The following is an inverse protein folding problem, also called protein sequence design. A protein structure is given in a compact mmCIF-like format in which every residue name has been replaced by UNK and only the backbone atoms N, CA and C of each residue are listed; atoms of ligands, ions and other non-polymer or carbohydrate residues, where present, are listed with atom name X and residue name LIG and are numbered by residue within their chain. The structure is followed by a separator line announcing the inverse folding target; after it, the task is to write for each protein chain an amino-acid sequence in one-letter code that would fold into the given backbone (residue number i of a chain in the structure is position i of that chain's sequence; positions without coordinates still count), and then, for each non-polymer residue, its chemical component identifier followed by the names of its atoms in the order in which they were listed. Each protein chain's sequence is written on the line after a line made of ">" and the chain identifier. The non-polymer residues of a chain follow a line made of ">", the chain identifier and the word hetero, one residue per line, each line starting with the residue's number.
data_IF_018625670407
#
_entry.id   IF_018625670407
#
_cell.length_a   1.000
_cell.length_b   1.000
_cell.length_c   1.000
_cell.angle_alpha   90.00
_cell.angle_beta   90.00
_cell.angle_gamma   90.00
#
_symmetry.space_group_name_H-M   'P 1'
#
loop_
_entity.id
_entity.type
_entity.pdbx_description
1 polymer ?
#
# COMPACT_ATOMS: atom_id res chain seq x y z
N UNK A 1 -35.69 -6.02 31.29
CA UNK A 1 -34.61 -5.21 32.26
C UNK A 1 -33.15 -4.92 31.43
N UNK A 2 -33.12 -4.34 30.13
CA UNK A 2 -31.79 -3.98 30.14
C UNK A 2 -31.52 -2.79 30.46
N UNK A 3 -29.86 -2.57 30.89
CA UNK A 3 -29.50 -1.25 31.77
C UNK A 3 -29.12 -0.81 31.06
N UNK A 4 -29.08 0.24 30.70
CA UNK A 4 -28.32 1.81 30.88
C UNK A 4 -27.23 1.93 30.20
N UNK A 5 -27.28 2.09 29.01
CA UNK A 5 -25.54 3.23 27.82
C UNK A 5 -25.84 4.26 27.87
N UNK A 6 -26.88 4.94 28.30
CA UNK A 6 -26.74 6.01 28.31
C UNK A 6 -26.20 7.06 29.49
N UNK A 7 -25.33 6.50 30.15
CA UNK A 7 -24.89 7.01 31.22
C UNK A 7 -23.79 7.28 31.64
N UNK A 8 -22.68 6.63 30.11
CA UNK A 8 -21.02 6.38 30.08
C UNK A 8 -20.67 7.42 29.11
N UNK A 9 -21.44 8.75 28.85
CA UNK A 9 -21.29 9.60 28.05
C UNK A 9 -20.87 11.13 27.87
N UNK A 10 -20.92 11.51 29.18
CA UNK A 10 -20.33 12.53 30.24
C UNK A 10 -19.66 12.61 31.24
N UNK A 11 -18.33 12.95 31.11
CA UNK A 11 -17.80 14.24 30.98
C UNK A 11 -16.69 14.79 30.18
N UNK A 12 -16.19 14.89 29.05
CA UNK A 12 -15.32 15.67 28.51
C UNK A 12 -15.98 16.70 27.28
N UNK A 13 -16.53 17.77 28.07
CA UNK A 13 -17.12 19.07 27.13
C UNK A 13 -16.03 19.99 27.34
N UNK A 14 -14.88 19.57 26.66
CA UNK A 14 -14.04 20.52 26.16
C UNK A 14 -15.07 22.04 25.80
N UNK A 15 -15.16 22.80 26.00
CA UNK A 15 -15.78 23.89 25.44
C UNK A 15 -15.39 24.26 23.87
N UNK A 16 -15.24 23.66 23.02
CA UNK A 16 -14.84 23.76 21.99
C UNK A 16 -15.96 25.09 21.41
N UNK A 17 -16.31 26.25 22.21
CA UNK A 17 -16.70 27.62 21.56
C UNK A 17 -16.17 27.88 20.19
N UNK A 18 -16.55 26.84 19.36
CA UNK A 18 -15.81 27.06 17.46
C UNK A 18 -16.19 28.49 17.58
N UNK A 19 -15.23 29.03 17.66
CA UNK A 19 -14.76 30.73 16.53
C UNK A 19 -15.09 30.30 15.06
N UNK A 20 -16.91 30.09 15.26
CA UNK A 20 -17.53 29.37 13.94
C UNK A 20 -16.68 30.43 12.77
N UNK A 21 -17.06 31.96 13.09
CA UNK A 21 -16.92 32.73 12.01
C UNK A 21 -15.20 32.77 11.61
N UNK A 22 -14.29 32.20 12.06
CA UNK A 22 -12.93 31.84 11.69
C UNK A 22 -12.76 30.81 10.78
N UNK A 23 -13.73 29.41 11.36
CA UNK A 23 -14.01 27.80 10.28
C UNK A 23 -15.11 28.41 9.04
N UNK A 24 -16.10 29.28 9.25
CA UNK A 24 -16.13 29.78 7.98
C UNK A 24 -15.60 30.23 7.15
N UNK A 25 -14.59 31.22 7.73
CA UNK A 25 -13.69 31.91 6.79
C UNK A 25 -12.22 31.07 5.90
N UNK A 26 -12.47 30.17 6.79
CA UNK A 26 -11.27 28.87 5.94
C UNK A 26 -11.78 27.82 5.22
N UNK A 27 -13.19 27.67 5.40
CA UNK A 27 -14.37 26.98 4.29
C UNK A 27 -14.59 27.76 3.21
N UNK A 28 -14.93 28.84 3.57
CA UNK A 28 -15.14 29.72 2.52
C UNK A 28 -13.99 30.20 1.31
N UNK A 29 -12.62 30.04 2.09
CA UNK A 29 -11.35 30.27 1.14
C UNK A 29 -11.17 28.82 0.57
N UNK A 30 -11.35 27.46 1.10
CA UNK A 30 -11.60 26.58 0.39
C UNK A 30 -12.40 26.31 -0.77
N UNK A 31 -13.68 26.33 -0.63
CA UNK A 31 -14.88 26.82 -1.52
C UNK A 31 -14.62 27.76 -2.67
N UNK A 32 -13.51 29.08 -2.70
CA UNK A 32 -13.08 29.80 -3.34
C UNK A 32 -12.15 29.53 -4.53
N UNK A 33 -11.20 28.37 -4.17
CA UNK A 33 -10.31 27.91 -4.99
C UNK A 33 -10.70 27.03 -5.72
N UNK A 34 -11.99 26.46 -5.70
CA UNK A 34 -12.55 25.43 -6.42
C UNK A 34 -14.16 26.09 -7.01
N UNK A 35 -13.71 27.05 -6.89
CA UNK A 35 -15.09 28.24 -7.96
C UNK A 35 -14.62 28.54 -9.12
N UNK A 36 -14.92 28.51 -10.44
CA UNK A 36 -14.74 28.90 -11.40
C UNK A 36 -14.78 30.71 -11.91
N UNK A 37 -15.59 31.21 -11.13
CA UNK A 37 -15.95 32.73 -11.27
C UNK A 37 -16.90 33.27 -10.21
N UNK A 38 -17.15 34.40 -10.23
CA UNK A 38 -17.62 35.10 -9.15
C UNK A 38 -19.28 34.51 -9.04
N UNK A 39 -20.10 34.23 -9.89
CA UNK A 39 -21.64 33.88 -9.71
C UNK A 39 -21.50 32.04 -9.15
N UNK A 40 -20.42 31.41 -9.58
CA UNK A 40 -20.26 30.02 -9.06
C UNK A 40 -19.96 30.46 -7.78
N UNK A 41 -18.47 31.01 -6.98
CA UNK A 41 -18.57 31.16 -6.00
C UNK A 41 -19.68 31.89 -5.10
N UNK A 42 -20.66 33.07 -5.40
CA UNK A 42 -21.39 33.40 -4.94
C UNK A 42 -22.77 32.20 -4.76
N UNK A 43 -22.32 31.31 -5.47
CA UNK A 43 -23.52 29.83 -5.08
C UNK A 43 -23.58 29.18 -4.75
N UNK A 44 -21.82 28.56 -4.52
CA UNK A 44 -21.21 27.68 -4.12
C UNK A 44 -21.35 27.83 -1.88
N UNK A 45 -20.89 29.19 -2.05
CA UNK A 45 -21.05 29.80 -0.47
C UNK A 45 -22.75 29.91 -0.07
N UNK A 46 -23.45 29.83 -1.10
CA UNK A 46 -25.11 30.25 -0.80
C UNK A 46 -25.59 28.59 -0.12
N UNK A 47 -25.01 27.86 -0.90
CA UNK A 47 -25.67 26.30 -0.78
C UNK A 47 -24.82 25.43 0.21
N UNK A 48 -23.55 26.52 0.75
CA UNK A 48 -22.91 25.76 1.91
C UNK A 48 -23.22 26.29 3.82
N UNK A 49 -24.39 27.37 3.34
CA UNK A 49 -24.44 28.38 4.55
C UNK A 49 -23.31 29.41 4.81
N UNK A 50 -22.78 29.17 4.06
CA UNK A 50 -21.49 30.36 4.57
C UNK A 50 -21.82 31.91 4.65
N UNK A 51 -21.02 32.52 4.98
CA UNK A 51 -21.74 33.97 5.05
C UNK A 51 -20.99 34.24 3.75
N UNK A 52 -22.15 35.22 3.40
CA UNK A 52 -22.05 36.02 1.76
C UNK A 52 -21.95 37.16 1.95
N UNK A 53 -21.48 37.65 3.14
CA UNK A 53 -21.21 39.61 2.94
C UNK A 53 -20.49 40.02 1.76
N UNK A 54 -20.53 40.97 1.10
CA UNK A 54 -19.88 41.71 -0.14
C UNK A 54 -18.41 41.68 0.35
N UNK A 55 -18.41 42.18 1.42
CA UNK A 55 -16.59 42.09 1.63
C UNK A 55 -16.13 40.77 2.21
N UNK A 56 -16.42 39.77 2.24
CA UNK A 56 -16.29 38.80 1.49
C UNK A 56 -15.76 38.02 0.35
N UNK A 57 -16.80 38.13 -0.38
CA UNK A 57 -16.75 38.15 -1.83
C UNK A 57 -15.37 38.90 -2.15
N UNK A 58 -15.33 40.03 -2.27
CA UNK A 58 -14.22 41.00 -2.55
C UNK A 58 -12.38 40.30 -1.80
N UNK A 59 -12.82 39.87 -1.04
CA UNK A 59 -11.51 39.33 -0.32
C UNK A 59 -11.27 37.87 -0.64
N UNK A 60 -12.26 37.26 -1.18
CA UNK A 60 -11.67 35.99 -2.21
C UNK A 60 -11.87 36.26 -3.51
N UNK A 61 -12.15 37.27 -4.13
CA UNK A 61 -12.27 36.76 -5.51
C UNK A 61 -10.91 36.88 -5.89
N UNK A 62 -9.20 37.50 -5.60
CA UNK A 62 -8.42 37.14 -5.88
C UNK A 62 -8.02 35.69 -5.56
N UNK A 63 -8.59 34.78 -5.04
CA UNK A 63 -8.10 33.32 -4.88
C UNK A 63 -9.43 32.37 -5.75
N UNK A 64 -9.41 32.87 -6.82
CA UNK A 64 -10.93 32.34 -7.98
C UNK A 64 -9.64 31.68 -9.00
N UNK A 65 -9.25 30.61 -9.37
CA UNK A 65 -9.28 30.46 -10.83
C UNK A 65 -9.53 31.01 -11.86
N UNK A 66 -9.44 31.75 -12.31
CA UNK A 66 -9.44 32.41 -13.52
C UNK A 66 -9.03 31.35 -14.96
N UNK A 67 -10.23 30.54 -15.19
CA UNK A 67 -9.30 30.17 -16.23
C UNK A 67 -9.55 30.85 -17.53
N UNK A 68 -8.07 31.21 -18.01
CA UNK A 68 -8.27 31.62 -19.42
C UNK A 68 -8.65 31.51 -20.25
N UNK A 69 -9.52 32.66 -20.82
CA UNK A 69 -10.46 32.53 -22.14
C UNK A 69 -9.89 31.34 -23.84
N UNK A 70 -10.79 30.51 -23.58
CA UNK A 70 -10.87 29.54 -25.18
C UNK A 70 -10.92 30.99 -26.31
N UNK A 71 -10.19 30.43 -27.68
CA UNK A 71 -10.20 31.41 -28.04
C UNK A 71 -10.76 32.32 -28.92
N UNK A 72 -11.42 33.54 -29.18
CA UNK A 72 -11.65 34.21 -29.77
C UNK A 72 -10.88 35.11 -30.42
N UNK A 73 -11.03 34.73 -31.94
CA UNK A 73 -10.09 35.54 -32.88
C UNK A 73 -10.41 37.06 -32.95
N UNK A 74 -10.42 38.72 -32.52
CA UNK A 74 -10.27 39.68 -32.94
C UNK A 74 -8.99 40.34 -33.17
N UNK A 75 -7.99 40.80 -34.18
CA UNK A 75 -7.34 41.36 -34.35
C UNK A 75 -7.11 42.63 -33.94
N UNK A 76 -5.94 43.00 -33.11
CA UNK A 76 -5.33 44.36 -32.67
C UNK A 76 -4.09 44.27 -31.86
N UNK A 77 -3.02 44.60 -32.65
CA UNK A 77 -1.41 44.24 -32.47
C UNK A 77 -1.41 45.54 -30.87
N UNK A 78 -0.95 44.88 -30.27
CA UNK A 78 0.29 45.95 -29.26
C UNK A 78 1.25 45.06 -28.50
N UNK A 79 2.41 45.08 -28.28
CA UNK A 79 3.43 44.43 -27.93
C UNK A 79 3.50 44.69 -26.19
N UNK A 80 3.28 43.75 -25.47
CA UNK A 80 3.95 43.73 -24.10
C UNK A 80 4.48 42.07 -23.91
N UNK A 81 5.97 41.62 -24.38
CA UNK A 81 6.46 40.69 -24.09
C UNK A 81 7.00 40.58 -22.59
N UNK A 82 5.98 39.37 -22.27
CA UNK A 82 6.35 38.63 -20.96
C UNK A 82 6.29 37.38 -21.13
N UNK A 83 7.55 36.90 -20.57
CA UNK A 83 7.45 35.47 -20.72
C UNK A 83 7.32 34.91 -19.25
N UNK A 84 5.83 34.05 -20.44
CA UNK A 84 5.33 33.25 -19.17
C UNK A 84 6.39 31.87 -19.65
N UNK A 85 7.07 31.57 -18.43
CA UNK A 85 7.75 30.44 -18.20
C UNK A 85 6.71 29.13 -18.90
N UNK A 86 7.69 28.63 -19.79
CA UNK A 86 6.77 28.05 -20.87
C UNK A 86 7.04 26.56 -19.69
N UNK A 87 6.26 25.59 -19.63
CA UNK A 87 6.29 24.49 -18.35
C UNK A 87 7.52 23.50 -19.27
N UNK A 88 7.50 23.42 -20.67
CA UNK A 88 8.84 23.44 -21.51
C UNK A 88 9.95 23.34 -20.95
N UNK A 89 10.11 25.00 -20.49
CA UNK A 89 11.20 25.34 -20.30
C UNK A 89 11.80 24.93 -18.69
N UNK A 90 11.02 24.90 -18.33
CA UNK A 90 11.23 24.53 -16.43
C UNK A 90 11.63 22.73 -16.89
N UNK A 91 11.12 21.89 -17.64
CA UNK A 91 11.39 20.73 -18.06
C UNK A 91 13.20 20.95 -17.93
N UNK A 92 12.82 21.64 -19.32
CA UNK A 92 14.46 21.54 -19.97
C UNK A 92 15.63 21.94 -18.94
N UNK A 93 15.00 23.11 -18.31
CA UNK A 93 15.95 23.03 -17.20
C UNK A 93 16.60 22.48 -16.19
N UNK A 94 15.62 21.35 -15.74
CA UNK A 94 15.98 20.19 -15.07
C UNK A 94 16.44 19.01 -15.85
N UNK A 95 16.17 18.91 -16.90
CA UNK A 95 16.87 17.96 -17.87
C UNK A 95 18.46 18.34 -18.01
N UNK A 96 19.08 19.95 -17.92
CA UNK A 96 19.90 20.15 -18.07
C UNK A 96 20.43 19.91 -16.82
N UNK A 97 20.46 20.63 -15.72
CA UNK A 97 20.79 20.30 -14.51
C UNK A 97 21.33 18.63 -13.82
N UNK A 98 20.43 18.04 -14.50
CA UNK A 98 21.02 16.27 -14.38
C UNK A 98 22.09 15.74 -15.54
N UNK A 99 22.77 17.16 -16.42
CA UNK A 99 23.56 16.63 -17.20
C UNK A 99 23.21 16.05 -18.36
N UNK A 100 21.70 16.20 -18.88
CA UNK A 100 21.19 15.75 -20.27
C UNK A 100 21.67 16.76 -21.24
N UNK A 101 22.44 16.44 -22.50
CA UNK A 101 23.01 16.82 -23.39
C UNK A 101 21.90 17.91 -24.06
N UNK A 102 22.03 18.96 -24.84
CA UNK A 102 21.47 20.16 -24.93
C UNK A 102 20.88 19.89 -25.92
N UNK A 103 21.43 19.30 -27.35
CA UNK A 103 20.39 18.67 -28.14
C UNK A 103 19.44 17.55 -28.22
N UNK A 104 19.79 16.60 -27.33
CA UNK A 104 18.65 15.78 -26.88
C UNK A 104 17.41 16.52 -26.23
N UNK A 105 18.14 17.19 -25.50
CA UNK A 105 16.57 17.95 -24.65
C UNK A 105 16.06 18.36 -25.63
N UNK A 106 16.26 19.43 -26.55
CA UNK A 106 16.07 20.04 -28.04
C UNK A 106 14.93 19.14 -28.87
N UNK A 107 15.35 18.16 -28.97
CA UNK A 107 15.25 16.98 -29.68
C UNK A 107 13.60 16.07 -29.03
N UNK A 108 13.76 16.32 -27.81
CA UNK A 108 12.73 15.07 -26.93
C UNK A 108 11.94 15.99 -26.76
N UNK A 109 11.94 17.73 -26.28
CA UNK A 109 10.84 18.22 -25.96
C UNK A 109 10.07 19.33 -27.42
N UNK A 110 11.06 19.34 -28.04
CA UNK A 110 10.59 19.77 -29.40
C UNK A 110 10.61 21.50 -29.58
N UNK A 111 11.57 21.94 -28.64
CA UNK A 111 12.01 22.90 -28.54
C UNK A 111 12.52 23.79 -29.47
N UNK A 112 11.88 25.61 -29.83
CA UNK A 112 13.57 26.12 -30.64
C UNK A 112 14.57 26.25 -30.23
N UNK A 113 15.55 26.78 -30.99
CA UNK A 113 16.98 27.27 -30.66
C UNK A 113 17.00 28.89 -29.37
N UNK A 114 15.62 29.12 -29.65
CA UNK A 114 15.51 30.75 -28.76
C UNK A 114 15.33 30.06 -27.35
N UNK A 115 14.08 29.25 -27.16
CA UNK A 115 13.61 28.65 -26.05
C UNK A 115 14.94 27.68 -25.01
N UNK A 116 15.56 27.06 -25.94
CA UNK A 116 16.57 26.67 -25.41
C UNK A 116 18.02 27.37 -24.60
N UNK A 117 17.93 28.19 -25.62
CA UNK A 117 18.95 29.59 -25.12
C UNK A 117 18.36 30.37 -24.12
N UNK A 118 16.94 30.48 -23.60
CA UNK A 118 16.62 30.91 -22.84
C UNK A 118 16.51 30.06 -21.65
N UNK A 119 16.57 28.70 -21.64
CA UNK A 119 16.51 27.70 -20.81
C UNK A 119 18.12 27.60 -19.73
N UNK A 120 19.12 27.59 -21.10
CA UNK A 120 20.54 27.91 -20.40
C UNK A 120 21.01 28.88 -19.74
N UNK A 121 20.47 30.04 -19.74
CA UNK A 121 20.18 31.35 -19.56
C UNK A 121 19.83 30.84 -18.18
N UNK A 122 18.61 30.59 -17.75
CA UNK A 122 18.05 30.15 -16.25
C UNK A 122 19.19 28.84 -15.51
N UNK A 123 19.66 28.04 -16.11
CA UNK A 123 20.56 27.15 -15.65
C UNK A 123 21.89 27.97 -14.99
N UNK A 124 22.74 28.85 -15.47
CA UNK A 124 23.51 29.78 -14.92
C UNK A 124 23.12 30.47 -13.47
N UNK A 125 21.57 30.90 -14.06
CA UNK A 125 21.27 31.47 -12.54
C UNK A 125 21.00 30.73 -11.06
N UNK A 126 21.27 29.38 -10.99
CA UNK A 126 21.06 28.79 -10.06
C UNK A 126 22.09 28.84 -9.20
N UNK A 127 22.96 28.33 -9.94
CA UNK A 127 24.41 28.29 -9.65
C UNK A 127 25.48 29.73 -9.09
N UNK A 128 24.71 30.86 -9.19
CA UNK A 128 24.96 31.99 -8.63
C UNK A 128 25.00 32.92 -7.33
N UNK A 129 24.38 31.70 -6.89
CA UNK A 129 23.91 32.03 -5.21
C UNK A 129 24.81 30.46 -4.97
N UNK A 130 25.61 29.47 -5.80
CA UNK A 130 26.50 28.52 -5.03
C UNK A 130 27.67 29.34 -4.93
N UNK A 131 27.99 30.04 -6.02
CA UNK A 131 29.65 30.45 -6.22
C UNK A 131 29.94 31.64 -5.37
N UNK A 132 28.66 32.00 -4.18
CA UNK A 132 29.05 33.47 -3.20
C UNK A 132 29.63 32.98 -1.90
N UNK A 133 28.93 31.44 -1.59
CA UNK A 133 30.12 30.87 -0.59
C UNK A 133 31.46 29.99 -0.96
N UNK A 134 31.98 30.42 -2.50
CA UNK A 134 33.51 29.83 -2.69
C UNK A 134 34.10 30.72 -2.62
N UNK A 135 34.25 31.80 -1.79
CA UNK A 135 35.12 32.74 -1.64
C UNK A 135 36.09 32.55 -0.48
N UNK A 136 35.78 31.49 0.08
CA UNK A 136 36.59 30.84 1.54
C UNK A 136 37.86 29.94 1.57
N UNK A 137 38.21 29.67 -0.13
CA UNK A 137 39.40 29.17 0.32
C UNK A 137 39.80 27.83 0.72
N UNK A 138 38.97 26.64 0.26
CA UNK A 138 39.55 25.24 0.54
C UNK A 138 39.16 24.50 -0.59
N UNK A 139 39.92 24.32 -0.99
CA UNK A 139 40.11 23.17 -2.52
C UNK A 139 39.70 21.30 -2.51
N UNK A 140 38.82 21.42 -3.75
CA UNK A 140 38.51 19.99 -3.50
C UNK A 140 38.94 19.13 -4.02
N UNK A 141 39.19 17.68 -3.19
CA UNK A 141 39.95 16.86 -3.62
C UNK A 141 38.94 15.77 -4.05
N UNK A 142 39.28 15.50 -5.20
CA UNK A 142 38.42 14.91 -6.09
C UNK A 142 38.37 13.59 -5.79
N UNK A 143 37.40 12.32 -6.29
CA UNK A 143 37.46 11.11 -6.27
C UNK A 143 37.99 10.20 -5.01
N UNK A 144 36.49 8.99 -5.35
CA UNK A 144 36.23 8.14 -5.94
C UNK A 144 35.12 6.73 -5.45
N UNK A 145 33.91 6.77 -6.09
CA UNK A 145 33.57 5.63 -6.12
C UNK A 145 33.68 4.69 -6.23
N UNK A 146 33.62 3.39 -5.48
CA UNK A 146 32.50 2.51 -5.86
C UNK A 146 31.64 1.54 -4.56
N UNK A 147 30.89 1.96 -4.75
CA UNK A 147 29.72 1.06 -4.46
C UNK A 147 28.94 0.77 -3.03
N UNK A 148 27.65 0.87 -3.01
CA UNK A 148 26.91 0.16 -1.75
C UNK A 148 26.40 0.89 -0.29
N UNK A 149 25.80 2.03 -0.72
CA UNK A 149 25.28 2.21 0.01
C UNK A 149 23.81 2.90 -0.19
N UNK A 150 22.56 2.69 0.45
CA UNK A 150 21.30 2.87 -0.08
C UNK A 150 21.16 4.16 -0.20
N UNK A 151 20.15 4.76 -1.51
CA UNK A 151 19.28 5.97 -1.40
C UNK A 151 19.12 6.32 -0.03
N UNK A 152 20.02 6.89 0.65
CA UNK A 152 19.30 8.14 1.43
C UNK A 152 19.30 9.63 1.35
N UNK A 153 17.88 9.69 1.20
CA UNK A 153 17.73 11.47 0.78
C UNK A 153 18.94 12.05 1.53
N UNK A 154 19.52 13.18 0.78
CA UNK A 154 20.53 13.96 1.59
C UNK A 154 20.11 14.44 2.74
N UNK A 155 18.99 14.95 2.22
CA UNK A 155 18.20 15.86 3.84
C UNK A 155 18.63 15.18 5.27
N UNK A 156 18.66 13.71 5.47
CA UNK A 156 18.38 13.06 5.81
C UNK A 156 19.63 12.68 7.23
N UNK A 157 20.95 13.00 6.16
CA UNK A 157 21.85 12.77 7.04
C UNK A 157 22.46 14.40 7.91
N UNK A 158 21.53 15.58 7.21
CA UNK A 158 21.69 16.78 7.50
C UNK A 158 20.61 17.09 8.93
N UNK A 159 19.65 16.40 9.01
CA UNK A 159 19.06 16.33 10.44
C UNK A 159 19.34 15.42 11.28
N UNK A 160 20.34 14.13 10.80
CA UNK A 160 20.97 13.78 11.83
C UNK A 160 22.29 14.16 12.39
N UNK A 161 23.14 14.91 11.79
CA UNK A 161 24.15 15.84 12.34
C UNK A 161 23.60 17.21 12.84
N UNK A 162 22.21 17.82 12.88
CA UNK A 162 21.96 18.52 13.73
C UNK A 162 21.41 17.95 14.71
N UNK A 163 21.01 17.08 15.04
CA UNK A 163 20.61 16.59 16.39
C UNK A 163 21.98 16.26 16.88
N UNK A 164 22.59 15.28 16.25
CA UNK A 164 23.89 14.93 16.99
C UNK A 164 24.63 15.85 17.75
N UNK A 165 25.23 17.14 16.72
CA UNK A 165 25.38 19.18 17.45
C UNK A 165 24.57 18.93 18.26
N UNK A 166 23.38 19.08 18.26
CA UNK A 166 22.33 19.75 19.59
C UNK A 166 22.59 18.76 20.92
N UNK A 167 22.94 17.32 20.76
CA UNK A 167 23.35 17.01 22.13
C UNK A 167 24.59 17.26 22.44
N UNK A 168 25.32 17.53 22.00
CA UNK A 168 26.87 18.05 22.08
C UNK A 168 26.99 19.57 22.70
N UNK A 169 25.74 20.40 22.73
CA UNK A 169 25.65 21.46 22.36
C UNK A 169 25.88 21.57 24.29
N UNK A 170 26.12 22.92 24.73
CA UNK A 170 26.54 23.32 26.20
C UNK A 170 25.75 23.73 27.06
N UNK A 171 24.70 24.17 26.04
CA UNK A 171 23.38 24.71 26.50
C UNK A 171 21.96 23.64 26.72
N UNK A 172 21.45 23.83 28.08
CA UNK A 172 20.75 22.89 28.24
C UNK A 172 19.12 22.71 27.75
N UNK A 173 18.92 24.00 27.17
CA UNK A 173 17.68 24.23 26.28
C UNK A 173 17.68 23.40 24.34
N UNK A 174 18.86 23.36 24.11
CA UNK A 174 19.14 22.95 22.99
C UNK A 174 19.35 21.43 22.93
N UNK A 175 19.80 20.73 23.93
CA UNK A 175 19.57 19.77 24.58
C UNK A 175 18.69 18.96 24.78
N UNK A 176 17.34 19.21 25.09
CA UNK A 176 16.08 19.40 25.47
C UNK A 176 15.14 19.17 24.33
N UNK A 177 15.91 20.20 23.21
CA UNK A 177 15.14 20.18 22.07
C UNK A 177 15.62 19.23 21.38
N UNK A 178 16.36 18.72 20.86
CA UNK A 178 16.88 17.59 19.98
C UNK A 178 16.79 16.27 20.54
N UNK A 179 16.08 15.89 22.07
CA UNK A 179 15.91 14.84 22.78
C UNK A 179 14.45 14.79 22.67
N UNK A 180 13.61 16.02 22.54
CA UNK A 180 12.36 15.85 22.09
C UNK A 180 11.83 15.68 20.77
N UNK A 181 12.99 16.49 19.32
CA UNK A 181 12.29 16.23 18.48
C UNK A 181 12.65 14.43 17.82
N UNK A 182 13.77 13.88 18.39
CA UNK A 182 14.13 12.27 18.43
C UNK A 182 13.05 11.60 19.00
N UNK A 183 12.78 11.65 20.13
CA UNK A 183 11.78 11.14 20.67
C UNK A 183 10.34 11.06 19.83
N UNK A 184 10.01 12.49 19.36
CA UNK A 184 8.82 12.82 18.55
C UNK A 184 9.15 12.09 16.89
N UNK A 185 9.98 11.63 16.51
CA UNK A 185 10.44 11.01 15.26
C UNK A 185 10.36 9.53 15.48
N UNK A 186 10.49 8.93 16.55
CA UNK A 186 10.54 7.66 16.82
C UNK A 186 9.17 7.28 17.00
N UNK A 187 8.27 8.12 17.92
CA UNK A 187 6.73 7.60 17.86
C UNK A 187 6.09 7.54 16.47
N UNK A 188 6.64 8.53 15.49
CA UNK A 188 5.98 8.63 14.46
C UNK A 188 6.22 7.39 13.29
N UNK A 189 8.01 6.68 13.61
CA UNK A 189 8.54 5.95 13.08
C UNK A 189 7.56 4.87 13.54
N UNK A 190 7.55 4.36 15.07
CA UNK A 190 6.67 3.35 15.27
C UNK A 190 5.25 3.29 15.01
N UNK A 191 4.82 4.41 14.96
CA UNK A 191 3.25 4.47 14.20
C UNK A 191 3.20 3.98 12.84
N UNK A 192 4.40 4.16 11.99
CA UNK A 192 4.68 3.88 10.39
C UNK A 192 4.71 2.57 10.86
N UNK A 193 5.41 1.87 11.47
CA UNK A 193 5.54 0.34 11.83
C UNK A 193 4.51 -0.39 12.18
N UNK A 194 3.56 0.15 13.20
CA UNK A 194 2.17 -0.19 13.78
C UNK A 194 1.47 -0.68 12.05
N UNK A 195 1.53 0.61 11.51
CA UNK A 195 0.33 0.72 10.24
C UNK A 195 0.63 -0.03 9.14
N UNK A 196 1.85 -0.31 8.95
CA UNK A 196 2.29 -1.27 7.79
C UNK A 196 2.34 -2.75 8.48
N UNK A 197 2.70 -3.06 10.03
CA UNK A 197 1.99 -4.78 10.43
C UNK A 197 0.48 -4.75 10.40
N UNK A 198 -0.43 -3.56 10.50
CA UNK A 198 -1.87 -3.63 10.60
C UNK A 198 -1.98 -3.88 8.68
N UNK A 199 -1.75 -3.46 7.69
CA UNK A 199 -1.80 -3.30 6.42
C UNK A 199 -1.25 -5.06 5.78
N UNK A 200 0.14 -5.58 6.41
CA UNK A 200 0.24 -6.72 6.37
C UNK A 200 -0.91 -7.94 7.18
N UNK A 201 -1.07 -7.48 8.13
CA UNK A 201 -2.35 -8.30 8.74
C UNK A 201 -3.36 -8.48 8.10
N UNK A 202 -3.82 -7.50 7.40
CA UNK A 202 -5.40 -7.27 6.32
C UNK A 202 -4.90 -7.84 5.32
N UNK A 203 -3.89 -7.81 4.57
CA UNK A 203 -3.33 -8.65 3.57
C UNK A 203 -3.09 -10.30 4.04
N UNK A 204 -2.53 -10.95 4.64
CA UNK A 204 -2.64 -12.16 5.33
C UNK A 204 -4.27 -12.54 5.41
N UNK A 205 -4.85 -11.90 6.18
CA UNK A 205 -6.04 -12.14 6.16
C UNK A 205 -7.33 -12.38 4.88
N UNK A 206 -6.98 -11.49 3.87
CA UNK A 206 -7.51 -11.71 2.24
C UNK A 206 -7.30 -12.49 2.06
N UNK A 207 -6.04 -13.13 2.60
CA UNK A 207 -5.48 -14.50 1.53
C UNK A 207 -5.88 -15.85 1.86
N UNK A 208 -5.92 -15.51 3.75
CA UNK A 208 -6.85 -16.49 4.05
C UNK A 208 -8.05 -17.09 3.31
N UNK A 209 -8.86 -15.32 3.49
CA UNK A 209 -10.35 -15.33 2.58
C UNK A 209 -10.42 -16.09 1.34
N UNK A 210 -9.55 -16.07 0.58
CA UNK A 210 -9.27 -16.18 -1.01
C UNK A 210 -8.85 -17.56 -0.88
N UNK A 211 -7.77 -18.33 -0.08
CA UNK A 211 -7.75 -19.96 0.01
C UNK A 211 -8.82 -20.51 0.55
N UNK A 212 -9.96 -20.07 1.57
CA UNK A 212 -10.93 -20.47 1.59
C UNK A 212 -11.65 -20.67 0.61
N UNK A 213 -12.53 -19.75 -0.13
CA UNK A 213 -12.98 -19.57 -1.17
C UNK A 213 -13.00 -20.77 -2.18
N UNK A 214 -11.29 -20.71 -2.17
CA UNK A 214 -11.10 -21.47 -3.54
C UNK A 214 -11.01 -22.90 -3.27
N UNK A 215 -10.80 -23.21 -1.78
CA UNK A 215 -11.48 -24.53 -1.49
C UNK A 215 -12.53 -24.84 -1.63
N UNK A 216 -13.86 -24.21 -1.22
CA UNK A 216 -15.22 -24.15 -1.53
C UNK A 216 -15.53 -24.59 -2.78
N UNK A 217 -14.91 -23.75 -3.83
CA UNK A 217 -15.14 -23.85 -5.48
C UNK A 217 -14.73 -24.96 -5.79
N UNK A 218 -13.10 -25.79 -5.50
CA UNK A 218 -12.82 -26.88 -5.88
C UNK A 218 -13.75 -27.93 -5.25
N UNK A 219 -14.05 -27.96 -4.33
CA UNK A 219 -15.13 -28.85 -3.98
C UNK A 219 -16.19 -28.90 -4.29
N UNK A 220 -17.48 -27.35 -4.72
CA UNK A 220 -18.35 -27.36 -5.62
C UNK A 220 -18.09 -27.65 -7.04
N UNK A 221 -17.36 -27.73 -7.66
CA UNK A 221 -16.65 -28.13 -9.16
C UNK A 221 -16.62 -29.85 -8.78
N UNK A 222 -15.89 -30.18 -7.59
CA UNK A 222 -16.12 -31.76 -7.97
C UNK A 222 -17.43 -32.37 -7.44
N UNK A 223 -18.38 -31.69 -6.83
CA UNK A 223 -19.71 -32.17 -6.56
C UNK A 223 -20.53 -32.11 -7.86
N UNK A 224 -19.99 -30.56 -8.83
CA UNK A 224 -20.59 -30.66 -10.28
C UNK A 224 -20.03 -31.38 -10.99
N UNK A 225 -18.88 -32.22 -11.14
CA UNK A 225 -18.48 -33.19 -11.80
C UNK A 225 -19.38 -34.55 -11.79
N UNK A 226 -19.67 -34.39 -10.22
CA UNK A 226 -19.89 -36.10 -9.63
C UNK A 226 -21.55 -36.09 -10.24
N UNK A 227 -21.96 -34.89 -10.15
CA UNK A 227 -23.50 -35.05 -10.95
C UNK A 227 -23.12 -35.07 -12.10
N UNK A 228 -22.43 -34.32 -13.37
CA UNK A 228 -22.50 -34.41 -14.66
C UNK A 228 -22.16 -35.67 -15.24
N UNK A 229 -21.23 -36.67 -14.16
CA UNK A 229 -20.74 -37.62 -15.17
C UNK A 229 -21.64 -38.73 -14.25
N UNK A 230 -22.61 -38.66 -13.35
CA UNK A 230 -22.93 -39.50 -12.80
C UNK A 230 -24.46 -39.59 -12.83
N UNK A 231 -24.94 -40.53 -13.39
CA UNK A 231 -25.73 -41.36 -13.58
C UNK A 231 -26.41 -41.60 -11.95
N UNK A 232 -26.93 -42.20 -11.20
CA UNK A 232 -26.87 -42.07 -9.69
C UNK A 232 -26.21 -43.17 -9.42
N UNK A 233 -25.26 -43.06 -8.81
CA UNK A 233 -24.43 -44.35 -8.21
C UNK A 233 -24.69 -44.09 -6.46
N UNK A 234 -25.35 -45.30 -6.25
CA UNK A 234 -26.20 -45.34 -5.01
C UNK A 234 -24.73 -45.70 -4.07
N UNK A 235 -25.07 -44.74 -2.50
CA UNK A 235 -23.87 -45.11 -1.56
C UNK A 235 -23.55 -46.47 -1.35
N UNK A 236 -22.45 -46.59 -1.82
CA UNK A 236 -21.49 -47.91 -1.56
C UNK A 236 -21.38 -47.61 -0.13
N UNK A 237 -22.35 -49.02 0.80
CA UNK A 237 -21.49 -49.36 2.27
C UNK A 237 -19.76 -49.24 2.37
N UNK A 238 -19.39 -48.75 3.36
CA UNK A 238 -18.10 -49.03 3.04
C UNK A 238 -17.69 -50.35 2.52
N UNK A 239 -17.06 -50.67 1.83
CA UNK A 239 -16.09 -52.20 1.80
C UNK A 239 -15.41 -52.42 2.73
N UNK A 240 -15.42 -52.97 3.52
CA UNK A 240 -13.99 -53.10 4.10
C UNK A 240 -12.58 -52.95 3.50
N UNK A 241 -11.90 -52.41 4.06
CA UNK A 241 -10.46 -52.54 3.43
C UNK A 241 -9.77 -53.46 3.18
N UNK A 242 -9.77 -54.45 2.81
CA UNK A 242 -9.30 -55.82 2.62
C UNK A 242 -7.91 -55.80 2.90
N UNK A 243 -6.95 -55.41 3.50
CA UNK A 243 -5.59 -55.58 3.87
C UNK A 243 -5.37 -56.47 3.01
N UNK A 244 -4.36 -56.62 1.96
CA UNK A 244 -3.86 -57.44 0.84
C UNK A 244 -2.79 -58.39 1.74
N UNK A 245 -3.26 -59.63 2.46
CA UNK A 245 -2.90 -60.09 3.15
C UNK A 245 -1.43 -60.85 2.81
N UNK A 246 -0.23 -60.74 3.43
CA UNK A 246 1.11 -61.16 3.24
C UNK A 246 0.76 -62.60 2.77
N UNK A 247 1.71 -62.90 2.55
CA UNK A 247 1.76 -64.78 1.72
C UNK A 247 2.15 -65.40 2.68
N UNK A 248 2.67 -65.34 3.92
CA UNK A 248 3.18 -65.34 5.51
C UNK A 248 1.97 -65.64 5.89
N UNK A 249 0.72 -64.98 6.22
CA UNK A 249 -0.42 -64.77 6.49
C UNK A 249 -1.49 -65.80 5.74
N UNK A 250 -1.33 -65.91 5.05
CA UNK A 250 -2.18 -66.83 3.99
C UNK A 250 -2.08 -68.70 4.05
N UNK A 251 -0.49 -68.80 4.03
CA UNK A 251 0.44 -70.20 4.91
C UNK A 251 -0.18 -70.16 6.35
N UNK A 252 -0.17 -69.30 7.44
CA UNK A 252 -0.66 -69.86 8.74
C UNK A 252 -2.60 -69.82 8.75
N UNK A 253 -3.09 -69.23 7.99
CA UNK A 253 -4.66 -69.65 7.78
C UNK A 253 -5.08 -70.79 6.87
N UNK A 254 -3.62 -71.14 5.75
CA UNK A 254 -4.35 -72.48 5.63
C UNK A 254 -3.80 -74.01 6.44
N UNK A 255 -2.60 -73.50 7.10
CA UNK A 255 -2.42 -74.52 8.64
C UNK A 255 -3.48 -74.51 9.59
N UNK A 256 -4.09 -73.33 9.68
CA UNK A 256 -5.19 -73.51 10.72
C UNK A 256 -6.60 -74.65 9.68
N UNK A 257 -6.53 -73.82 9.11
CA UNK A 257 -7.71 -74.61 7.99
C UNK A 257 -7.81 -76.05 8.02
N UNK A 258 -6.55 -76.51 7.55
CA UNK A 258 -6.23 -77.74 7.23
C UNK A 258 -6.41 -78.91 9.28
N UNK A 259 -6.03 -77.59 9.98
CA UNK A 259 -6.38 -78.11 11.47
C UNK A 259 -7.73 -78.19 11.47
N UNK A 260 -8.41 -77.47 11.57
CA UNK A 260 -10.19 -77.41 11.85
C UNK A 260 -11.07 -78.56 10.70
N UNK A 261 -10.25 -79.21 9.51
CA UNK A 261 -10.70 -80.18 8.71
C UNK A 261 -11.45 -79.54 7.58
N UNK A 262 -11.05 -77.96 6.97
CA UNK A 262 -11.38 -77.22 5.95
C UNK A 262 -10.37 -78.17 4.90
N UNK A 263 -10.80 -78.14 3.31
CA UNK A 263 -10.30 -78.69 2.59
C UNK A 263 -9.98 -77.21 1.67
N UNK A 264 -8.68 -77.03 1.45
CA UNK A 264 -8.10 -75.84 1.12
C UNK A 264 -6.89 -75.95 0.15
N UNK A 265 -7.08 -75.56 -1.20
CA UNK A 265 -5.55 -75.47 -2.14
C UNK A 265 -4.36 -75.25 -1.53
N UNK A 266 -3.46 -75.96 -2.02
CA UNK A 266 -2.01 -76.01 -1.60
C UNK A 266 -1.23 -74.55 -1.88
N UNK A 267 -2.17 -73.93 -3.04
CA UNK A 267 -1.30 -73.11 -3.31
C UNK A 267 -2.55 -71.63 -3.98
N UNK A 268 -2.40 -70.16 -3.74
CA UNK A 268 -3.33 -69.21 -4.12
C UNK A 268 -4.22 -69.17 -2.48
N UNK A 269 -5.20 -68.17 -3.41
CA UNK A 269 -6.08 -67.24 -2.26
C UNK A 269 -6.78 -68.92 -1.72
N UNK A 270 -7.14 -68.90 -0.62
CA UNK A 270 -7.76 -69.84 0.39
C UNK A 270 -9.62 -69.41 -0.11
N UNK A 271 -10.35 -70.75 -0.17
CA UNK A 271 -11.69 -69.95 -0.20
C UNK A 271 -12.48 -68.53 0.96
N UNK A 272 -12.80 -68.08 -0.17
CA UNK A 272 -13.28 -66.53 1.08
C UNK A 272 -13.93 -66.71 2.70
N UNK A 273 -15.02 -67.98 2.58
CA UNK A 273 -15.62 -68.85 3.59
C UNK A 273 -14.42 -69.24 4.63
N UNK A 274 -13.18 -69.21 4.33
CA UNK A 274 -12.29 -69.98 5.43
C UNK A 274 -11.62 -68.93 6.06
N UNK A 275 -11.09 -67.45 4.75
CA UNK A 275 -10.86 -66.38 5.17
C UNK A 275 -11.75 -65.66 6.31
N UNK A 276 -13.22 -65.55 6.26
CA UNK A 276 -14.08 -65.31 7.31
C UNK A 276 -14.25 -65.90 8.60
N UNK A 277 -14.28 -67.49 8.72
CA UNK A 277 -14.08 -68.16 9.64
C UNK A 277 -12.62 -67.73 10.37
N UNK A 278 -11.63 -67.62 9.61
CA UNK A 278 -10.50 -67.28 10.31
C UNK A 278 -10.28 -65.88 10.64
N UNK A 279 -11.45 -65.11 10.21
CA UNK A 279 -11.12 -63.87 10.69
C UNK A 279 -12.20 -63.49 12.17
N UNK A 280 -13.50 -64.58 12.13
CA UNK A 280 -13.81 -64.65 12.89
C UNK A 280 -13.39 -65.37 14.45
N UNK A 281 -12.74 -66.37 14.19
CA UNK A 281 -11.84 -67.52 15.25
C UNK A 281 -10.87 -66.29 15.71
N UNK A 282 -10.23 -65.06 14.85
CA UNK A 282 -9.00 -64.58 15.61
C UNK A 282 -9.45 -63.07 14.74
N UNK A 283 -10.80 -62.63 15.94
CA UNK A 283 -10.61 -61.08 15.81
C UNK A 283 -9.71 -60.52 16.25
N UNK A 284 -8.59 -59.85 15.39
CA UNK A 284 -7.89 -58.57 15.89
C UNK A 284 -8.54 -57.85 16.61
N UNK A 285 -8.59 -57.40 17.88
CA UNK A 285 -8.89 -57.01 18.45
C UNK A 285 -8.02 -55.37 18.30
N UNK A 286 -8.50 -54.17 17.86
CA UNK A 286 -7.85 -52.96 17.24
C UNK A 286 -6.91 -52.78 19.00
N UNK A 287 -6.45 -53.27 19.30
CA UNK A 287 -5.49 -52.87 20.58
C UNK A 287 -3.99 -52.40 19.81
N UNK A 288 -3.74 -51.11 19.47
CA UNK A 288 -2.50 -50.24 19.43
C UNK A 288 -2.81 -48.75 18.47
N UNK A 289 -3.38 -48.07 19.40
CA UNK A 289 -3.26 -46.52 18.62
C UNK A 289 -3.02 -45.77 20.30
N UNK A 290 -1.75 -46.34 21.15
CA UNK A 290 -1.69 -45.32 22.03
C UNK A 290 0.03 -44.92 21.85
#
# INVERSE_FOLDING_TARGET
>A
MPADSTKALEPEGLPLEPNSNYQFGLAARVTARHAHGKDDLAHLLGVLGLPRTEDDLVRLLPLLNSPTDEPDQTEDAMTTSTPATNAYTAVAVSMLNEGTDPDSVRTTLGLSEEELTDALEHVGTADADADALQAAGLEPVSATDPGAAAHRPAAYSGIEALLTWGEQHRTKGVQALTARARTARARTALAELAQRRDTEHAVADAEAKVGQLESELALAREALRRVKNGKPTAPAAPAPVLKRRTKQELAAIRTWARAGGHQVADRGLPAQAVLDAHDAAHPTTPAQAR
#
